data_IF_325461292747
#
_entry.id   IF_325461292747
#
_cell.length_a   1.000
_cell.length_b   1.000
_cell.length_c   1.000
_cell.angle_alpha   90.00
_cell.angle_beta   90.00
_cell.angle_gamma   90.00
#
_symmetry.space_group_name_H-M   'P 1'
#
loop_
_entity.id
_entity.type
_entity.pdbx_description
1 polymer ?
#
# COMPACT_ATOMS: atom_id res chain seq x y z
N UNK A 1 -13.62 -36.03 -36.38
CA UNK A 1 -14.71 -35.46 -35.38
C UNK A 1 -14.88 -36.30 -34.83
N UNK A 2 -14.30 -36.91 -33.08
CA UNK A 2 -13.94 -37.83 -32.36
C UNK A 2 -14.42 -37.94 -30.73
N UNK A 3 -15.52 -37.31 -30.53
CA UNK A 3 -15.46 -37.49 -28.74
C UNK A 3 -16.44 -38.18 -29.01
N UNK A 4 -16.79 -39.41 -29.36
CA UNK A 4 -18.50 -40.07 -29.01
C UNK A 4 -18.45 -40.98 -27.90
N UNK A 5 -17.49 -41.16 -26.56
CA UNK A 5 -17.88 -41.38 -25.58
C UNK A 5 -17.67 -40.90 -24.14
N UNK A 6 -18.93 -40.63 -23.84
CA UNK A 6 -18.85 -40.00 -22.17
C UNK A 6 -17.77 -40.40 -20.96
N UNK A 7 -17.28 -41.62 -21.34
CA UNK A 7 -16.14 -42.05 -20.52
C UNK A 7 -14.90 -41.74 -20.54
N UNK A 8 -14.65 -40.93 -21.94
CA UNK A 8 -13.30 -39.97 -22.26
C UNK A 8 -13.59 -38.73 -21.97
N UNK A 9 -15.18 -38.32 -21.76
CA UNK A 9 -14.82 -37.03 -21.00
C UNK A 9 -15.15 -37.10 -19.61
N UNK A 10 -15.65 -38.02 -19.14
CA UNK A 10 -15.80 -38.47 -17.43
C UNK A 10 -13.94 -38.48 -17.13
N UNK A 11 -13.41 -39.44 -18.08
CA UNK A 11 -11.46 -39.60 -17.72
C UNK A 11 -10.86 -38.12 -17.96
N UNK A 12 -11.58 -37.40 -18.88
CA UNK A 12 -10.32 -36.37 -18.85
C UNK A 12 -11.36 -34.52 -18.08
N UNK A 13 -12.53 -34.85 -17.34
CA UNK A 13 -12.80 -33.93 -16.73
C UNK A 13 -13.11 -34.19 -15.24
N UNK A 14 -13.08 -35.47 -14.96
CA UNK A 14 -13.48 -36.04 -13.66
C UNK A 14 -12.00 -36.35 -12.90
N UNK A 15 -11.04 -36.86 -13.93
CA UNK A 15 -9.66 -37.29 -13.22
C UNK A 15 -8.71 -35.80 -13.00
N UNK A 16 -9.39 -35.04 -13.39
CA UNK A 16 -8.59 -33.75 -12.99
C UNK A 16 -9.43 -33.14 -11.47
N UNK A 17 -9.24 -34.34 -10.56
CA UNK A 17 -9.30 -34.34 -9.15
C UNK A 17 -9.12 -33.02 -8.83
N UNK A 18 -9.90 -32.28 -7.76
CA UNK A 18 -10.14 -31.65 -6.81
C UNK A 18 -9.02 -31.49 -6.05
N UNK A 19 -7.78 -31.80 -6.36
CA UNK A 19 -6.32 -31.84 -5.24
C UNK A 19 -5.72 -30.10 -5.74
N UNK A 20 -5.89 -29.55 -6.97
CA UNK A 20 -4.69 -28.62 -6.59
C UNK A 20 -5.22 -27.49 -5.36
N UNK A 21 -6.85 -27.42 -5.61
CA UNK A 21 -7.61 -26.79 -5.11
C UNK A 21 -8.36 -26.71 -3.43
N UNK A 22 -8.03 -27.98 -3.13
CA UNK A 22 -7.82 -28.77 -1.79
C UNK A 22 -6.78 -28.88 -1.17
N UNK A 23 -5.42 -29.02 -1.90
CA UNK A 23 -3.92 -28.30 -1.50
C UNK A 23 -3.78 -27.06 -1.17
N UNK A 24 -4.32 -26.55 -2.13
CA UNK A 24 -4.03 -25.01 -1.93
C UNK A 24 -4.88 -24.28 -0.53
N UNK A 25 -6.46 -24.72 -0.20
CA UNK A 25 -6.94 -24.50 0.73
C UNK A 25 -6.63 -25.19 2.11
N UNK A 26 -5.73 -26.32 1.84
CA UNK A 26 -4.95 -27.11 2.81
C UNK A 26 -3.99 -26.56 3.20
N UNK A 27 -2.89 -25.60 2.58
CA UNK A 27 -1.77 -25.02 2.68
C UNK A 27 -2.23 -23.53 3.00
N UNK A 28 -3.06 -23.28 3.20
CA UNK A 28 -3.78 -21.66 3.82
C UNK A 28 -3.88 -21.89 4.73
N UNK A 29 -4.62 -23.09 5.31
CA UNK A 29 -5.13 -23.24 6.57
C UNK A 29 -3.83 -23.50 7.44
N UNK A 30 -3.12 -24.51 6.87
CA UNK A 30 -1.53 -24.74 7.90
C UNK A 30 -0.81 -23.27 7.85
N UNK A 31 -1.09 -22.59 6.85
CA UNK A 31 -0.01 -21.17 7.06
C UNK A 31 -0.79 -20.62 8.14
N UNK A 32 -1.92 -20.05 8.04
CA UNK A 32 -3.01 -19.52 9.17
C UNK A 32 -2.77 -19.79 10.27
N UNK A 33 -3.17 -21.24 10.62
CA UNK A 33 -2.55 -21.93 12.10
C UNK A 33 -1.28 -21.57 12.33
N UNK A 34 -0.08 -21.19 11.77
CA UNK A 34 1.28 -21.26 12.22
C UNK A 34 1.29 -20.15 12.38
N UNK A 35 1.30 -18.91 11.40
CA UNK A 35 1.25 -17.74 12.11
C UNK A 35 0.37 -17.21 13.38
N UNK A 36 -1.08 -17.97 13.58
CA UNK A 36 -1.73 -17.81 14.35
C UNK A 36 -1.02 -18.35 16.15
N UNK A 37 -0.23 -19.57 16.06
CA UNK A 37 0.74 -19.50 16.75
C UNK A 37 2.07 -18.90 17.05
N UNK A 38 2.48 -18.51 16.18
CA UNK A 38 3.90 -17.69 15.89
C UNK A 38 3.14 -15.89 16.32
N UNK A 39 1.86 -15.76 16.53
CA UNK A 39 1.50 -14.39 16.64
C UNK A 39 1.33 -14.53 18.38
N UNK A 40 0.46 -15.99 18.79
CA UNK A 40 0.55 -16.30 20.10
C UNK A 40 1.10 -16.07 21.19
N UNK A 41 2.50 -17.31 20.25
CA UNK A 41 3.59 -17.12 21.45
C UNK A 41 4.37 -16.02 21.18
N UNK A 42 4.42 -14.85 20.56
CA UNK A 42 4.79 -13.95 20.45
C UNK A 42 4.21 -12.66 21.53
N UNK A 43 3.27 -12.89 21.76
CA UNK A 43 1.83 -12.30 22.13
C UNK A 43 2.23 -12.69 23.91
N UNK A 44 2.74 -13.73 24.08
CA UNK A 44 3.01 -14.31 25.70
C UNK A 44 4.38 -14.47 26.02
N UNK A 45 5.64 -14.44 25.23
CA UNK A 45 7.14 -14.00 25.63
C UNK A 45 7.36 -12.60 25.46
N UNK A 46 6.98 -12.06 24.36
CA UNK A 46 7.98 -10.65 24.18
C UNK A 46 7.37 -9.74 25.45
N UNK A 47 6.38 -10.05 26.17
CA UNK A 47 6.21 -9.45 27.23
C UNK A 47 7.31 -9.23 28.75
N UNK A 48 7.25 -10.77 28.58
CA UNK A 48 8.39 -11.41 29.56
C UNK A 48 10.02 -10.84 29.45
N UNK A 49 10.75 -11.30 27.95
CA UNK A 49 11.39 -10.97 27.24
C UNK A 49 11.70 -9.53 27.80
N UNK A 50 11.12 -8.36 27.32
CA UNK A 50 11.26 -7.13 27.51
C UNK A 50 11.01 -6.60 28.90
N UNK A 51 10.70 -7.43 29.96
CA UNK A 51 10.79 -7.28 31.49
C UNK A 51 11.66 -7.54 32.10
N UNK A 52 12.42 -8.63 31.14
CA UNK A 52 13.87 -9.24 31.55
C UNK A 52 15.05 -8.58 31.10
N UNK A 53 14.81 -7.74 30.51
CA UNK A 53 15.71 -6.75 29.36
C UNK A 53 15.86 -5.70 30.56
N UNK A 54 14.89 -4.94 30.76
CA UNK A 54 14.26 -3.88 31.59
C UNK A 54 15.37 -4.04 32.87
N UNK A 55 15.06 -4.88 33.41
CA UNK A 55 15.40 -5.14 34.81
C UNK A 55 17.15 -5.53 34.51
N UNK A 56 17.40 -6.22 33.58
CA UNK A 56 18.73 -6.37 33.36
C UNK A 56 19.61 -4.92 32.78
N UNK A 57 18.82 -3.84 33.02
CA UNK A 57 19.51 -2.63 32.55
C UNK A 57 20.02 -2.22 30.72
N UNK A 58 19.57 -3.16 30.34
CA UNK A 58 19.34 -3.10 28.57
C UNK A 58 18.54 -2.00 28.04
N UNK A 59 18.82 -1.37 27.75
CA UNK A 59 18.36 -0.20 26.80
C UNK A 59 17.88 -0.40 25.91
N UNK A 60 16.25 -0.28 25.80
CA UNK A 60 15.38 -1.33 24.81
C UNK A 60 15.51 -0.03 23.77
N UNK A 61 16.54 -0.46 22.51
CA UNK A 61 16.98 0.00 21.33
C UNK A 61 15.41 0.12 20.74
N UNK A 62 14.69 1.20 21.05
CA UNK A 62 13.46 2.12 20.18
C UNK A 62 13.63 2.24 18.50
N UNK A 63 14.51 2.19 18.48
CA UNK A 63 15.64 2.24 16.94
C UNK A 63 15.50 1.44 16.24
N UNK A 64 14.84 0.08 16.02
CA UNK A 64 15.51 -1.14 14.82
C UNK A 64 16.44 0.00 14.31
N UNK A 65 16.85 -1.19 13.77
CA UNK A 65 18.25 -0.71 12.86
C UNK A 65 17.44 -0.78 11.21
N UNK A 66 17.21 0.12 11.08
CA UNK A 66 16.43 0.58 9.69
C UNK A 66 17.64 -0.03 8.63
N UNK A 67 17.68 -1.22 8.54
CA UNK A 67 18.21 -2.55 7.35
C UNK A 67 17.42 -1.60 6.27
N UNK A 68 17.92 -0.58 5.81
CA UNK A 68 17.34 0.10 4.66
C UNK A 68 17.49 -0.87 3.32
N UNK A 69 16.46 -1.56 3.00
CA UNK A 69 16.80 -1.96 1.40
C UNK A 69 17.80 -1.11 0.62
N UNK A 70 18.26 -1.58 -0.54
CA UNK A 70 19.48 -0.56 -1.40
C UNK A 70 18.66 0.57 -1.40
N UNK A 71 18.54 1.74 -1.29
CA UNK A 71 17.66 2.82 -1.76
C UNK A 71 18.25 3.39 -2.74
N UNK A 72 17.25 3.65 -3.74
CA UNK A 72 17.16 4.21 -5.18
C UNK A 72 18.32 5.40 -4.87
N UNK A 73 19.34 5.65 -6.08
CA UNK A 73 20.00 7.12 -5.43
C UNK A 73 19.26 8.39 -4.75
N UNK A 74 18.36 8.45 -6.11
CA UNK A 74 17.65 9.70 -5.76
C UNK A 74 16.69 9.96 -4.17
N UNK A 75 16.09 8.35 -4.06
CA UNK A 75 15.45 8.45 -2.67
C UNK A 75 16.59 8.66 -1.48
N UNK A 76 17.91 8.42 -1.52
CA UNK A 76 18.63 8.54 -0.58
C UNK A 76 19.06 10.16 -1.03
N UNK A 77 19.24 10.49 -2.08
CA UNK A 77 19.59 12.41 -2.12
C UNK A 77 18.28 12.98 -1.46
N UNK A 78 16.98 12.52 -1.86
CA UNK A 78 15.86 13.04 -1.20
C UNK A 78 15.87 13.17 0.44
N UNK A 79 16.32 11.94 0.68
CA UNK A 79 16.10 11.90 2.42
C UNK A 79 17.17 12.65 3.16
N UNK A 80 18.49 12.90 2.24
CA UNK A 80 19.66 13.88 2.70
C UNK A 80 19.36 15.04 2.50
N UNK A 81 18.95 15.73 1.75
CA UNK A 81 18.55 17.06 1.33
C UNK A 81 17.38 17.64 2.01
N UNK A 82 16.23 16.34 2.86
CA UNK A 82 14.79 16.90 3.54
C UNK A 82 15.88 17.09 4.85
N UNK A 83 15.78 16.01 5.39
CA UNK A 83 16.66 16.18 6.73
C UNK A 83 18.03 16.56 7.22
N UNK A 84 18.37 17.66 6.02
CA UNK A 84 19.61 18.39 6.14
C UNK A 84 19.44 18.57 7.60
N UNK A 85 20.53 19.68 8.31
CA UNK A 85 20.57 20.55 8.97
C UNK A 85 20.09 22.27 9.00
N UNK A 86 19.05 22.64 9.45
CA UNK A 86 19.19 23.80 8.80
C UNK A 86 20.47 24.88 8.59
N UNK A 87 20.40 25.42 8.33
CA UNK A 87 21.58 26.55 8.03
C UNK A 87 21.74 27.75 9.16
N UNK A 88 23.13 28.19 9.07
CA UNK A 88 23.20 29.08 9.82
C UNK A 88 23.01 30.37 10.23
N UNK A 89 23.08 30.84 8.02
CA UNK A 89 22.58 32.29 7.51
C UNK A 89 21.43 31.67 7.00
N UNK A 90 20.89 32.82 6.45
CA UNK A 90 19.47 32.79 5.29
C UNK A 90 19.96 32.79 4.16
N UNK A 91 20.99 32.77 3.67
CA UNK A 91 21.59 32.37 2.30
C UNK A 91 21.60 30.62 2.50
N UNK A 92 22.64 30.05 3.44
CA UNK A 92 23.02 28.46 3.34
C UNK A 92 21.43 28.06 3.48
N UNK A 93 20.67 28.27 4.20
CA UNK A 93 19.29 28.02 4.43
C UNK A 93 18.53 27.65 3.57
N UNK A 94 18.34 29.11 2.58
CA UNK A 94 18.10 29.35 1.18
C UNK A 94 18.66 28.30 0.13
N UNK A 95 19.64 28.08 0.20
CA UNK A 95 20.47 26.78 -0.65
C UNK A 95 19.58 25.59 0.12
N UNK A 96 19.78 25.06 0.99
CA UNK A 96 19.39 24.16 1.93
C UNK A 96 17.82 23.90 0.91
N UNK A 97 16.62 24.51 1.01
CA UNK A 97 15.38 24.95 0.56
C UNK A 97 15.52 23.98 -0.63
N UNK A 98 16.53 25.15 -1.50
CA UNK A 98 16.60 25.19 -2.80
C UNK A 98 16.92 23.14 -3.34
N UNK A 99 17.81 22.97 -2.64
CA UNK A 99 18.31 21.70 -2.73
C UNK A 99 16.99 20.38 -2.30
N UNK A 100 16.64 21.23 -1.30
CA UNK A 100 15.31 19.70 -0.30
C UNK A 100 14.47 19.71 -1.94
N UNK A 101 13.73 20.96 -2.23
CA UNK A 101 12.90 21.60 -3.15
C UNK A 101 13.37 20.57 -4.58
N UNK A 102 14.02 20.70 -5.07
CA UNK A 102 15.05 20.22 -6.69
C UNK A 102 15.16 17.94 -6.11
N UNK A 103 15.38 17.70 -4.95
CA UNK A 103 15.36 16.85 -4.85
C UNK A 103 14.01 15.98 -4.71
N UNK A 104 12.93 16.44 -4.52
CA UNK A 104 11.65 16.36 -4.12
C UNK A 104 10.93 16.08 -5.51
N UNK A 105 11.15 17.20 -6.15
CA UNK A 105 10.87 17.41 -7.72
C UNK A 105 11.09 15.86 -8.18
N UNK A 106 12.79 16.02 -8.42
CA UNK A 106 13.40 14.48 -9.31
C UNK A 106 12.93 13.07 -8.53
N UNK A 107 12.41 13.20 -7.07
CA UNK A 107 12.29 12.00 -6.51
C UNK A 107 10.53 11.73 -7.47
N UNK A 108 10.16 12.44 -6.83
CA UNK A 108 8.03 12.46 -7.73
C UNK A 108 8.33 11.94 -9.27
N UNK A 109 9.29 12.11 -9.74
CA UNK A 109 9.41 11.40 -11.71
C UNK A 109 9.42 9.68 -11.84
N UNK A 110 10.18 9.59 -10.12
CA UNK A 110 10.53 7.76 -10.32
C UNK A 110 9.11 7.51 -9.61
N UNK A 111 9.18 6.25 -10.52
CA UNK A 111 7.90 5.23 -10.18
C UNK A 111 8.36 4.07 -8.93
N UNK A 112 7.84 4.76 -7.91
CA UNK A 112 8.54 3.25 -7.02
C UNK A 112 7.44 2.16 -6.91
N UNK A 113 7.69 1.05 -7.05
CA UNK A 113 6.72 0.02 -6.63
C UNK A 113 5.35 -0.26 -7.52
N UNK A 114 5.86 -1.07 -9.02
CA UNK A 114 4.47 -1.37 -9.37
C UNK A 114 3.79 -1.99 -8.22
N UNK A 115 2.19 -1.61 -8.12
CA UNK A 115 0.82 -2.68 -8.09
C UNK A 115 1.27 -3.32 -9.08
N UNK A 116 1.30 -5.00 -8.92
CA UNK A 116 1.42 -6.02 -9.31
C UNK A 116 -0.10 -6.21 -9.40
N UNK A 117 -0.53 -5.97 -11.29
CA UNK A 117 -1.57 -5.90 -11.40
C UNK A 117 -2.35 -7.57 -10.59
N UNK A 118 -3.54 -6.74 -9.47
CA UNK A 118 -4.29 -8.16 -9.21
C UNK A 118 -4.91 -8.98 -10.38
N UNK A 119 -4.40 -10.11 -11.00
CA UNK A 119 -4.87 -10.71 -12.39
C UNK A 119 -6.65 -10.93 -12.23
N UNK A 120 -7.62 -9.68 -11.73
CA UNK A 120 -8.64 -9.75 -12.03
C UNK A 120 -9.08 -10.85 -13.20
N UNK A 121 -8.92 -12.03 -13.02
CA UNK A 121 -9.51 -13.21 -14.13
C UNK A 121 -10.97 -12.74 -14.19
N UNK A 122 -10.87 -12.84 -15.72
CA UNK A 122 -12.37 -12.61 -16.54
C UNK A 122 -12.64 -11.28 -16.71
N UNK A 123 -11.85 -11.25 -17.70
CA UNK A 123 -12.55 -10.43 -19.15
C UNK A 123 -13.66 -10.45 -19.34
N UNK A 124 -14.84 -10.08 -18.63
CA UNK A 124 -16.08 -10.12 -19.04
C UNK A 124 -16.13 -8.79 -19.67
N UNK A 125 -16.30 -9.51 -21.52
CA UNK A 125 -17.02 -9.12 -22.64
C UNK A 125 -18.10 -8.80 -22.78
N UNK A 126 -18.25 -7.72 -22.94
CA UNK A 126 -19.82 -7.06 -22.79
C UNK A 126 -20.34 -5.98 -21.80
N UNK A 127 -20.13 -4.68 -21.94
CA UNK A 127 -20.93 -3.51 -22.13
C UNK A 127 -20.14 -2.26 -22.04
N UNK A 128 -19.75 -1.53 -23.41
CA UNK A 128 -19.77 -0.42 -23.00
C UNK A 128 -20.52 0.72 -22.87
N UNK A 129 -20.94 1.71 -22.17
CA UNK A 129 -21.86 2.84 -21.95
C UNK A 129 -20.93 3.95 -22.72
N UNK A 130 -21.56 4.34 -23.58
CA UNK A 130 -20.79 6.07 -23.47
C UNK A 130 -19.84 6.72 -22.86
N UNK A 131 -18.96 6.70 -22.73
CA UNK A 131 -17.82 7.75 -21.97
C UNK A 131 -18.15 9.12 -22.31
N UNK A 132 -19.04 9.34 -23.02
CA UNK A 132 -18.99 11.14 -23.40
C UNK A 132 -20.16 11.67 -22.51
N UNK A 133 -21.23 11.06 -21.86
CA UNK A 133 -22.20 11.72 -21.62
C UNK A 133 -22.23 12.12 -19.85
N UNK A 134 -21.17 11.18 -19.11
CA UNK A 134 -21.02 10.88 -18.45
C UNK A 134 -20.16 12.32 -17.25
N UNK A 135 -18.56 12.10 -18.18
CA UNK A 135 -17.95 13.41 -17.77
C UNK A 135 -18.32 14.81 -17.74
N UNK A 136 -19.55 15.16 -18.57
CA UNK A 136 -19.98 16.29 -18.97
C UNK A 136 -20.85 16.59 -17.69
N UNK A 137 -22.05 15.59 -16.87
CA UNK A 137 -22.46 15.76 -16.24
C UNK A 137 -21.68 15.82 -14.75
N UNK A 138 -20.50 14.80 -14.85
CA UNK A 138 -20.26 15.42 -13.10
C UNK A 138 -19.46 16.42 -12.98
N UNK A 139 -19.04 17.35 -14.19
CA UNK A 139 -18.22 18.53 -14.39
C UNK A 139 -19.37 19.68 -14.09
N UNK A 140 -20.48 19.62 -14.43
CA UNK A 140 -21.73 20.60 -13.99
C UNK A 140 -21.97 20.39 -12.65
N UNK A 141 -22.09 19.00 -12.20
CA UNK A 141 -22.39 18.80 -10.62
C UNK A 141 -21.20 19.26 -10.38
N UNK A 142 -20.22 19.38 -10.18
CA UNK A 142 -19.08 19.67 -9.57
C UNK A 142 -18.71 21.71 -9.23
N UNK A 143 -19.10 21.90 -10.55
CA UNK A 143 -19.29 23.20 -10.74
C UNK A 143 -20.59 23.80 -9.72
N UNK A 144 -21.61 23.47 -9.69
CA UNK A 144 -22.42 23.50 -8.65
C UNK A 144 -23.12 23.34 -7.56
N UNK A 145 -21.81 22.51 -6.96
CA UNK A 145 -21.45 22.33 -5.64
C UNK A 145 -20.47 23.35 -5.52
N UNK A 146 -19.34 23.74 -6.35
CA UNK A 146 -18.85 24.97 -5.24
C UNK A 146 -19.51 26.16 -5.62
N UNK A 147 -20.46 26.73 -6.24
CA UNK A 147 -21.21 27.51 -5.87
C UNK A 147 -22.08 27.63 -4.37
N UNK A 148 -22.30 26.55 -4.68
CA UNK A 148 -23.56 26.17 -2.74
C UNK A 148 -22.42 26.65 -1.88
N UNK A 149 -21.36 26.20 -1.81
CA UNK A 149 -20.58 26.43 -0.78
C UNK A 149 -20.85 27.89 -0.20
N UNK A 150 -20.43 29.12 -1.24
CA UNK A 150 -21.12 30.33 -1.20
C UNK A 150 -22.16 30.74 -0.56
N UNK A 151 -22.86 30.08 -0.66
CA UNK A 151 -24.30 30.86 -0.34
C UNK A 151 -24.86 31.03 1.24
N UNK A 152 -24.07 29.93 2.41
CA UNK A 152 -24.20 29.78 3.62
C UNK A 152 -22.92 30.96 3.82
N UNK A 153 -23.87 31.55 5.14
CA UNK A 153 -23.07 32.44 6.30
C UNK A 153 -22.61 32.18 7.42
N UNK A 154 -21.01 31.97 6.77
CA UNK A 154 -20.58 31.17 7.91
C UNK A 154 -20.63 31.95 9.36
N UNK A 155 -20.55 31.18 10.27
CA UNK A 155 -20.52 31.61 11.93
C UNK A 155 -19.30 32.64 12.16
N UNK A 156 -19.60 33.46 12.71
CA UNK A 156 -18.40 34.96 12.66
C UNK A 156 -17.70 34.75 14.09
N UNK A 157 -18.10 33.42 15.00
CA UNK A 157 -17.39 33.18 16.16
C UNK A 157 -17.33 31.61 16.24
N UNK A 158 -15.94 31.23 16.78
CA UNK A 158 -15.65 30.28 16.88
C UNK A 158 -16.19 29.50 17.54
N UNK A 159 -15.79 30.48 19.24
CA UNK A 159 -16.39 29.65 20.27
C UNK A 159 -17.32 30.75 21.16
N UNK A 160 -18.01 30.44 22.04
CA UNK A 160 -18.73 31.46 22.80
C UNK A 160 -18.17 31.24 24.22
#
# INVERSE_FOLDING_TARGET
MGHASITTFLKHYLSRRITVDTQAVERQRQRHALLWDIKKRWEFEQPVRDVERQLAGLETKDNPELVHDVMLPAQGELADSVLSKPGTTIEEEMDRRNRAICAVTLYCGIEEGGMKPIQIGGQSRNAAPPVKSQLEYEEEALEAAKVLVYKEKRPKVCFL
#
